data_IF_397258133464
#
_entry.id   IF_397258133464
#
_cell.length_a   1.000
_cell.length_b   1.000
_cell.length_c   1.000
_cell.angle_alpha   90.00
_cell.angle_beta   90.00
_cell.angle_gamma   90.00
#
_symmetry.space_group_name_H-M   'P 1'
#
loop_
_entity.id
_entity.type
_entity.pdbx_description
1 polymer ?
#
# COMPACT_ATOMS: atom_id res chain seq x y z
N UNK A 1 53.41 34.87 -68.53
CA UNK A 1 53.34 34.76 -67.29
C UNK A 1 52.28 35.30 -66.30
N UNK A 2 51.92 33.45 -65.50
CA UNK A 2 50.19 33.76 -65.23
C UNK A 2 50.67 33.23 -63.96
N UNK A 3 49.89 33.03 -62.93
CA UNK A 3 48.98 34.13 -62.23
C UNK A 3 49.06 33.95 -60.56
N UNK A 4 48.53 34.81 -60.03
CA UNK A 4 48.60 34.74 -58.05
C UNK A 4 47.31 35.37 -57.80
N UNK A 5 46.35 34.21 -58.21
CA UNK A 5 45.15 34.20 -57.51
C UNK A 5 45.15 34.65 -56.10
N UNK A 6 44.82 35.33 -55.40
CA UNK A 6 44.80 36.01 -53.51
C UNK A 6 43.00 35.23 -53.41
N UNK A 7 43.07 33.41 -53.36
CA UNK A 7 42.07 32.97 -52.92
C UNK A 7 42.00 32.34 -51.26
N UNK A 8 41.26 33.63 -50.64
CA UNK A 8 40.99 33.42 -49.74
C UNK A 8 40.20 32.08 -49.14
N UNK A 9 40.38 31.29 -48.66
CA UNK A 9 39.98 30.04 -48.48
C UNK A 9 38.95 29.95 -47.27
N UNK A 10 37.61 30.00 -47.55
CA UNK A 10 36.26 29.72 -47.23
C UNK A 10 36.49 29.32 -45.71
N UNK A 11 35.90 29.04 -45.03
CA UNK A 11 35.85 29.24 -43.81
C UNK A 11 34.60 28.50 -43.81
N UNK A 12 34.42 27.33 -44.03
CA UNK A 12 32.52 26.94 -43.54
C UNK A 12 32.62 25.84 -42.03
N UNK A 13 32.69 26.46 -41.13
CA UNK A 13 32.02 26.25 -39.69
C UNK A 13 30.31 25.59 -39.78
N UNK A 14 30.26 24.18 -40.34
CA UNK A 14 28.78 23.95 -40.70
C UNK A 14 28.60 22.61 -40.30
N UNK A 15 29.42 22.12 -39.25
CA UNK A 15 29.45 20.57 -38.54
C UNK A 15 28.87 20.94 -37.83
N UNK A 16 27.84 21.64 -37.32
CA UNK A 16 27.23 21.16 -35.50
C UNK A 16 25.94 21.63 -35.27
N UNK A 17 24.94 21.23 -35.94
CA UNK A 17 23.08 21.30 -35.98
C UNK A 17 22.98 19.77 -35.04
N UNK A 18 23.34 19.15 -35.90
CA UNK A 18 22.74 17.20 -35.45
C UNK A 18 23.55 17.22 -33.97
N UNK A 19 24.68 17.28 -33.39
CA UNK A 19 25.00 16.76 -32.42
C UNK A 19 23.87 17.55 -31.13
N UNK A 20 23.65 18.91 -31.51
CA UNK A 20 22.97 19.70 -30.79
C UNK A 20 21.82 18.67 -30.85
N UNK A 21 20.79 19.10 -31.90
CA UNK A 21 19.58 18.03 -32.18
C UNK A 21 19.25 16.70 -31.14
N UNK A 22 20.48 15.80 -31.24
CA UNK A 22 20.76 14.71 -30.20
C UNK A 22 20.64 14.97 -29.06
N UNK A 23 21.55 15.38 -28.45
CA UNK A 23 21.34 16.44 -27.06
C UNK A 23 20.28 16.25 -26.62
N UNK A 24 19.43 17.28 -27.37
CA UNK A 24 18.10 18.30 -26.96
C UNK A 24 17.06 16.55 -27.05
N UNK A 25 17.16 16.01 -27.58
CA UNK A 25 16.17 14.66 -27.22
C UNK A 25 16.37 13.71 -26.38
N UNK A 26 17.96 13.63 -26.18
CA UNK A 26 18.47 12.93 -25.07
C UNK A 26 17.77 13.32 -23.88
N UNK A 27 17.84 14.76 -23.62
CA UNK A 27 17.87 15.78 -22.26
C UNK A 27 16.02 15.56 -22.39
N UNK A 28 15.55 15.47 -23.20
CA UNK A 28 13.43 15.64 -23.01
C UNK A 28 13.32 14.31 -22.88
N UNK A 29 13.87 13.42 -23.47
CA UNK A 29 13.80 11.84 -22.64
C UNK A 29 14.04 11.52 -21.45
N UNK A 30 15.03 12.50 -21.19
CA UNK A 30 15.78 12.18 -20.02
C UNK A 30 14.41 12.68 -18.73
N UNK A 31 13.95 14.28 -19.20
CA UNK A 31 13.20 14.91 -18.74
C UNK A 31 11.79 13.79 -18.41
N UNK A 32 11.05 13.70 -19.47
CA UNK A 32 9.71 12.44 -19.55
C UNK A 32 10.05 11.08 -18.67
N UNK A 33 11.25 10.47 -18.58
CA UNK A 33 11.54 9.51 -17.97
C UNK A 33 11.23 10.10 -16.44
N UNK A 34 12.07 10.64 -15.93
CA UNK A 34 11.75 11.49 -14.70
C UNK A 34 10.08 11.96 -14.48
N UNK A 35 9.78 12.48 -15.16
CA UNK A 35 8.46 13.11 -15.21
C UNK A 35 7.35 11.42 -14.78
N UNK A 36 7.11 10.74 -15.64
CA UNK A 36 7.01 9.41 -15.88
C UNK A 36 6.76 8.78 -14.07
N UNK A 37 8.55 8.67 -13.85
CA UNK A 37 9.22 7.77 -12.61
C UNK A 37 8.03 8.82 -11.39
N UNK A 38 8.38 10.46 -11.64
CA UNK A 38 7.83 10.72 -9.72
C UNK A 38 6.13 10.87 -10.05
N UNK A 39 5.22 10.43 -11.15
CA UNK A 39 4.27 10.52 -10.99
C UNK A 39 3.40 9.00 -10.50
N UNK A 40 4.35 7.93 -10.82
CA UNK A 40 3.97 6.64 -10.48
C UNK A 40 4.57 6.47 -8.91
N UNK A 41 5.00 6.83 -8.52
CA UNK A 41 5.58 6.88 -6.55
C UNK A 41 4.75 7.45 -5.88
N UNK A 42 3.80 8.53 -6.16
CA UNK A 42 2.66 9.09 -5.48
C UNK A 42 1.48 8.42 -5.04
N UNK A 43 1.10 7.39 -6.76
CA UNK A 43 -0.10 7.00 -6.65
C UNK A 43 0.28 5.04 -5.79
N UNK A 44 1.35 4.69 -5.77
CA UNK A 44 2.03 3.48 -5.49
C UNK A 44 1.29 3.88 -3.41
N UNK A 45 1.86 4.82 -2.97
CA UNK A 45 1.50 5.15 -1.48
C UNK A 45 0.32 5.34 -1.30
N UNK A 46 -0.94 6.54 -1.55
CA UNK A 46 -2.12 6.16 -1.58
C UNK A 46 -2.93 4.95 -1.43
N UNK A 47 -2.43 4.51 -2.65
CA UNK A 47 -3.00 3.00 -2.87
C UNK A 47 -2.61 2.12 -1.27
N UNK A 48 -1.47 1.94 -1.21
CA UNK A 48 -1.35 1.17 -0.20
C UNK A 48 -1.48 1.76 1.52
N UNK A 49 -2.08 2.90 1.46
CA UNK A 49 -2.80 3.81 2.33
C UNK A 49 -4.33 3.33 2.65
N UNK A 50 -5.09 3.42 1.15
CA UNK A 50 -6.41 3.10 1.28
C UNK A 50 -7.04 1.76 1.32
N UNK A 51 -5.64 0.88 1.07
CA UNK A 51 -5.56 -0.74 1.65
C UNK A 51 -5.00 -0.87 3.01
N UNK A 52 -4.69 -0.34 3.37
CA UNK A 52 -4.59 -0.20 4.96
C UNK A 52 -5.73 0.03 5.93
N UNK A 53 -6.70 1.38 5.22
CA UNK A 53 -7.95 1.78 6.06
C UNK A 53 -9.06 0.60 5.71
N UNK A 54 -8.80 0.17 4.49
CA UNK A 54 -9.96 -1.62 4.04
C UNK A 54 -9.68 -2.24 5.10
N UNK A 55 -8.25 -2.72 5.43
CA UNK A 55 -7.41 -3.53 6.20
C UNK A 55 -8.08 -3.56 7.75
N UNK A 56 -7.29 -2.21 7.92
CA UNK A 56 -8.36 -2.19 9.61
C UNK A 56 -9.75 -1.99 9.98
N UNK A 57 -10.78 -1.72 8.91
CA UNK A 57 -11.77 -1.72 9.14
C UNK A 57 -12.35 -3.04 8.99
N UNK A 58 -12.00 -3.83 8.18
CA UNK A 58 -12.22 -5.73 8.30
C UNK A 58 -11.95 -6.17 9.32
N UNK A 59 -11.00 -5.85 9.92
CA UNK A 59 -10.36 -6.20 11.18
C UNK A 59 -11.16 -5.98 12.24
N UNK A 60 -11.87 -4.72 12.67
CA UNK A 60 -12.43 -4.33 13.46
C UNK A 60 -14.06 -5.17 13.53
N UNK A 61 -14.23 -5.09 11.90
CA UNK A 61 -15.60 -5.82 11.94
C UNK A 61 -15.78 -7.38 12.54
N UNK A 62 -14.41 -8.14 12.12
CA UNK A 62 -14.03 -9.66 12.35
C UNK A 62 -14.03 -9.56 14.03
N UNK A 63 -13.18 -8.45 14.51
CA UNK A 63 -13.25 -8.42 15.85
C UNK A 63 -14.79 -8.66 16.68
N UNK A 64 -15.18 -7.75 16.04
CA UNK A 64 -17.09 -7.25 16.49
C UNK A 64 -17.86 -8.53 16.31
N UNK A 65 -17.30 -9.24 14.87
CA UNK A 65 -18.21 -10.53 14.30
C UNK A 65 -18.20 -11.48 15.76
N UNK A 66 -16.84 -11.71 16.12
CA UNK A 66 -16.28 -12.36 17.14
C UNK A 66 -17.01 -12.46 18.97
N UNK A 67 -17.20 -10.80 18.95
CA UNK A 67 -17.82 -10.56 20.45
C UNK A 67 -19.92 -10.72 20.33
N UNK A 68 -19.71 -11.08 18.89
CA UNK A 68 -20.89 -11.21 18.59
C UNK A 68 -21.58 -12.90 19.21
N UNK A 69 -20.64 -13.65 18.32
CA UNK A 69 -20.45 -15.06 18.63
C UNK A 69 -20.23 -15.43 20.09
N UNK A 70 -19.68 -14.37 21.30
CA UNK A 70 -19.30 -14.83 22.13
C UNK A 70 -20.79 -14.46 22.90
N UNK A 71 -21.36 -13.64 22.42
CA UNK A 71 -22.73 -12.53 23.24
C UNK A 71 -23.42 -13.92 22.80
N UNK A 72 -23.69 -14.57 21.81
CA UNK A 72 -24.94 -15.77 21.30
C UNK A 72 -24.36 -16.91 22.61
N UNK A 73 -22.90 -17.63 22.38
CA UNK A 73 -22.57 -18.29 23.21
C UNK A 73 -22.97 -18.34 25.08
N UNK A 74 -23.19 -16.54 25.15
CA UNK A 74 -23.54 -16.36 26.79
C UNK A 74 -24.72 -16.69 27.32
N UNK A 75 -25.58 -16.31 26.02
CA UNK A 75 -26.93 -16.67 25.98
C UNK A 75 -27.94 -17.89 25.76
N UNK A 76 -26.44 -18.67 25.63
CA UNK A 76 -26.73 -20.13 25.55
C UNK A 76 -27.80 -20.75 24.12
N UNK A 77 -27.03 -19.74 23.25
CA UNK A 77 -27.59 -19.64 21.83
C UNK A 77 -26.83 -20.57 20.92
N UNK A 78 -25.83 -21.19 21.13
CA UNK A 78 -23.91 -21.72 20.30
C UNK A 78 -23.43 -22.05 21.50
N UNK A 79 -22.08 -22.71 21.15
CA UNK A 79 -21.18 -23.34 22.27
C UNK A 79 -20.52 -22.40 22.25
N UNK A 80 -19.91 -22.22 23.77
CA UNK A 80 -19.08 -21.28 23.89
C UNK A 80 -17.77 -21.37 23.47
N UNK A 81 -16.52 -20.71 22.45
CA UNK A 81 -15.86 -21.16 22.11
C UNK A 81 -14.64 -21.04 22.94
N UNK A 82 -13.67 -22.14 22.82
CA UNK A 82 -12.43 -22.11 24.25
C UNK A 82 -11.62 -20.91 24.10
N UNK A 83 -10.36 -20.62 24.81
CA UNK A 83 -9.45 -19.83 24.77
C UNK A 83 -8.21 -20.38 23.94
N UNK A 84 -7.81 -19.22 22.89
CA UNK A 84 -7.03 -19.67 21.63
C UNK A 84 -7.51 -20.12 20.30
N UNK A 85 -9.13 -20.05 20.66
CA UNK A 85 -9.84 -20.73 19.30
C UNK A 85 -9.83 -19.33 18.19
N UNK A 86 -9.74 -19.97 16.91
CA UNK A 86 -9.92 -19.07 15.90
C UNK A 86 -11.05 -19.83 14.89
N UNK A 87 -11.53 -18.82 13.99
CA UNK A 87 -11.81 -19.04 13.06
C UNK A 87 -12.23 -17.71 11.78
N UNK A 88 -12.65 -17.95 10.70
CA UNK A 88 -12.26 -17.47 9.70
C UNK A 88 -13.69 -16.98 8.89
N UNK A 89 -13.55 -15.46 8.61
CA UNK A 89 -14.81 -15.06 8.16
C UNK A 89 -14.53 -14.38 6.71
N UNK A 90 -14.89 -14.52 5.67
CA UNK A 90 -14.43 -13.65 4.01
C UNK A 90 -13.01 -13.64 3.67
N UNK A 91 -12.02 -15.09 4.38
CA UNK A 91 -10.53 -14.26 4.55
C UNK A 91 -9.76 -13.04 6.10
N UNK A 92 -11.12 -13.28 6.72
CA UNK A 92 -10.68 -12.55 8.07
C UNK A 92 -10.36 -13.43 9.19
N UNK A 93 -9.54 -13.64 10.30
CA UNK A 93 -9.41 -14.20 10.94
C UNK A 93 -9.90 -13.23 12.24
N UNK A 94 -10.65 -14.48 13.20
CA UNK A 94 -10.86 -14.02 14.35
C UNK A 94 -10.40 -14.71 15.35
N UNK A 95 -9.83 -14.49 16.59
CA UNK A 95 -9.32 -15.40 17.62
C UNK A 95 -9.75 -14.90 19.38
N UNK A 96 -10.40 -15.93 19.54
CA UNK A 96 -10.48 -15.96 21.40
C UNK A 96 -9.18 -15.50 22.00
N UNK A 97 -9.37 -14.63 22.83
CA UNK A 97 -7.31 -14.47 23.15
C UNK A 97 -8.04 -14.61 24.72
N UNK A 98 -9.12 -14.65 25.24
CA UNK A 98 -8.69 -14.06 26.86
C UNK A 98 -10.53 -14.73 27.01
N UNK A 99 -11.47 -15.44 27.34
CA UNK A 99 -12.72 -15.68 27.49
C UNK A 99 -13.09 -15.15 29.02
N UNK A 100 -14.41 -14.47 29.45
CA UNK A 100 -14.82 -14.49 30.86
C UNK A 100 -15.20 -16.11 31.60
N UNK A 101 -14.26 -16.52 32.31
CA UNK A 101 -14.20 -17.84 33.03
C UNK A 101 -14.89 -17.22 34.26
N UNK A 102 -14.96 -16.21 34.72
CA UNK A 102 -15.35 -15.89 36.01
C UNK A 102 -15.47 -13.97 36.56
N UNK A 103 -16.16 -13.76 35.14
CA UNK A 103 -16.41 -12.01 35.39
C UNK A 103 -15.72 -11.05 34.76
N UNK A 104 -14.16 -11.71 34.77
CA UNK A 104 -13.18 -10.93 34.01
C UNK A 104 -13.24 -10.77 33.15
N UNK A 105 -12.39 -9.50 32.13
CA UNK A 105 -12.82 -9.28 31.22
C UNK A 105 -12.45 -10.06 29.92
N UNK A 106 -13.41 -10.14 28.83
CA UNK A 106 -13.05 -11.08 26.97
C UNK A 106 -12.47 -10.31 26.61
N UNK A 107 -11.85 -10.73 25.58
CA UNK A 107 -10.32 -10.72 24.54
C UNK A 107 -10.33 -11.10 23.53
N UNK A 108 -11.04 -10.60 22.54
CA UNK A 108 -11.01 -10.84 21.21
C UNK A 108 -10.59 -10.12 19.95
N UNK A 109 -9.52 -11.00 19.14
CA UNK A 109 -8.88 -10.26 18.09
C UNK A 109 -9.59 -10.62 16.77
N UNK A 110 -9.55 -9.28 16.09
CA UNK A 110 -9.79 -9.60 14.38
C UNK A 110 -8.93 -9.10 14.15
N UNK A 111 -8.10 -9.93 12.41
CA UNK A 111 -7.16 -9.73 11.77
C UNK A 111 -7.83 -9.65 10.36
N UNK A 112 -7.05 -9.21 9.51
CA UNK A 112 -7.27 -8.76 7.78
C UNK A 112 -6.33 -8.31 7.15
N UNK A 113 -5.40 -9.19 6.48
CA UNK A 113 -3.82 -8.80 5.79
C UNK A 113 -3.09 -8.51 7.13
N UNK A 114 -2.90 -7.36 7.51
CA UNK A 114 -0.99 -6.81 7.90
C UNK A 114 -2.28 -6.61 9.02
N UNK A 115 -3.44 -6.07 9.35
CA UNK A 115 -4.00 -4.97 10.08
C UNK A 115 -4.83 -5.98 11.26
N UNK A 116 -4.28 -6.12 12.49
CA UNK A 116 -4.86 -6.55 13.91
C UNK A 116 -5.94 -5.46 14.67
N UNK A 117 -6.55 -5.80 14.88
CA UNK A 117 -7.47 -5.30 15.89
C UNK A 117 -8.40 -5.74 17.21
N UNK A 118 -8.27 -5.37 18.43
CA UNK A 118 -8.61 -5.72 19.49
C UNK A 118 -9.57 -5.20 20.28
N UNK A 119 -10.76 -6.01 21.05
CA UNK A 119 -12.03 -5.59 21.22
C UNK A 119 -11.48 -6.19 22.62
N UNK A 120 -11.71 -5.13 23.64
CA UNK A 120 -11.52 -5.85 25.26
C UNK A 120 -13.51 -5.75 26.16
N UNK A 121 -13.66 -6.49 26.14
CA UNK A 121 -14.93 -6.14 27.02
C UNK A 121 -15.15 -6.99 28.53
N UNK A 122 -15.42 -5.90 28.90
CA UNK A 122 -15.75 -5.82 30.78
C UNK A 122 -17.58 -6.19 31.01
N UNK A 123 -17.60 -7.30 31.94
CA UNK A 123 -18.79 -7.57 32.31
C UNK A 123 -18.68 -7.08 33.95
N UNK A 124 -19.21 -5.76 34.21
CA UNK A 124 -19.75 -4.74 34.90
C UNK A 124 -21.00 -5.09 35.66
#
# INVERSE_FOLDING_TARGET
MNPQDHNPRRQSPTDQPRGIVLLVVVVVMAILGLVVASSVRPVRDEAELATLRVETTRAFYSAESGAYVMMNAVLGQTEMPEEGDTFQIDGQTVRFVQLPVDGANAIIEGASGDATRRIELSTE
#
